data_IF_717912349186
#
_entry.id   IF_717912349186
#
_cell.length_a   1.000
_cell.length_b   1.000
_cell.length_c   1.000
_cell.angle_alpha   90.00
_cell.angle_beta   90.00
_cell.angle_gamma   90.00
#
_symmetry.space_group_name_H-M   'P 1'
#
loop_
_entity.id
_entity.type
_entity.pdbx_description
1 polymer ?
#
# COMPACT_ATOMS: atom_id res chain seq x y z
N UNK A 1 17.38 11.59 12.51
CA UNK A 1 16.50 11.95 12.05
C UNK A 1 15.73 10.40 10.92
N UNK A 2 14.76 10.08 10.28
CA UNK A 2 14.39 8.97 9.93
C UNK A 2 15.57 7.99 8.83
N UNK A 3 16.68 9.31 8.92
CA UNK A 3 17.96 8.70 7.87
C UNK A 3 19.28 8.45 8.41
N UNK A 4 19.03 8.31 10.10
CA UNK A 4 20.01 7.70 11.21
C UNK A 4 20.66 6.07 10.67
N UNK A 5 21.90 6.36 10.55
CA UNK A 5 22.40 5.10 10.31
C UNK A 5 22.03 4.65 8.65
N UNK A 6 21.82 5.31 7.69
CA UNK A 6 21.87 5.18 6.27
C UNK A 6 23.01 5.73 5.35
N UNK A 7 23.67 5.07 4.69
CA UNK A 7 25.04 5.37 3.66
C UNK A 7 24.31 6.33 3.11
N UNK A 8 25.28 7.08 2.63
CA UNK A 8 24.76 7.84 1.27
C UNK A 8 23.87 7.71 0.43
N UNK A 9 25.07 6.62 -0.23
CA UNK A 9 24.37 5.43 -1.54
C UNK A 9 23.06 5.26 -0.82
N UNK A 10 22.86 4.42 -0.04
CA UNK A 10 21.13 3.94 0.52
C UNK A 10 20.26 5.58 0.41
N UNK A 11 20.69 6.59 0.81
CA UNK A 11 19.97 8.02 1.08
C UNK A 11 19.84 8.02 -0.64
N UNK A 12 20.03 8.38 -1.78
CA UNK A 12 20.45 8.00 -2.67
C UNK A 12 19.76 7.42 -3.88
N UNK A 13 19.64 5.85 -3.48
CA UNK A 13 18.76 5.14 -4.05
C UNK A 13 17.65 5.43 -3.52
N UNK A 14 17.05 5.72 -2.56
CA UNK A 14 15.37 5.92 -1.64
C UNK A 14 15.37 7.31 -1.99
N UNK A 15 15.96 8.52 -2.08
CA UNK A 15 15.45 9.46 -2.67
C UNK A 15 15.22 8.86 -4.52
N UNK A 16 15.85 8.67 -5.39
CA UNK A 16 15.51 8.25 -6.77
C UNK A 16 14.42 7.13 -6.96
N UNK A 17 14.39 6.60 -6.43
CA UNK A 17 12.99 5.65 -6.23
C UNK A 17 11.67 6.30 -5.75
N UNK A 18 11.90 7.23 -4.51
CA UNK A 18 10.88 8.12 -4.41
C UNK A 18 10.80 8.91 -5.39
N UNK A 19 11.21 9.39 -5.91
CA UNK A 19 11.55 10.65 -7.08
C UNK A 19 10.46 10.17 -8.93
N UNK A 20 11.09 8.32 -8.61
CA UNK A 20 10.75 7.76 -9.80
C UNK A 20 9.37 7.39 -9.69
N UNK A 21 9.06 7.24 -8.39
CA UNK A 21 7.33 6.75 -8.49
C UNK A 21 6.72 7.67 -7.91
N UNK A 22 7.13 8.69 -7.74
CA UNK A 22 6.07 10.48 -7.38
C UNK A 22 5.92 10.52 -9.55
N UNK A 23 6.65 10.50 -10.19
CA UNK A 23 6.85 10.77 -11.54
C UNK A 23 6.16 9.89 -12.38
N UNK A 24 6.34 8.27 -11.85
CA UNK A 24 6.03 7.35 -13.32
C UNK A 24 4.84 7.55 -12.91
N UNK A 25 3.50 7.09 -11.31
CA UNK A 25 2.86 7.08 -10.28
C UNK A 25 1.99 8.54 -11.00
N UNK A 26 2.16 9.77 -11.10
CA UNK A 26 1.62 10.86 -11.82
C UNK A 26 1.33 10.52 -13.11
N UNK A 27 1.90 10.04 -13.96
CA UNK A 27 1.66 9.63 -15.17
C UNK A 27 0.72 8.89 -15.20
N UNK A 28 0.81 7.47 -14.98
CA UNK A 28 -0.13 6.43 -15.09
C UNK A 28 -1.04 6.57 -14.08
N UNK A 29 -1.07 7.46 -13.16
CA UNK A 29 -2.88 7.38 -12.72
C UNK A 29 -4.05 7.87 -13.78
N UNK A 30 -3.37 8.68 -14.74
CA UNK A 30 -4.36 9.21 -15.60
C UNK A 30 -4.36 8.00 -16.92
N UNK A 31 -6.02 8.26 -16.82
CA UNK A 31 -6.68 7.31 -17.71
C UNK A 31 -5.90 7.38 -19.59
N UNK A 32 -5.43 7.02 -20.17
CA UNK A 32 -4.62 7.72 -21.43
C UNK A 32 -5.47 8.12 -22.78
N UNK A 33 -6.66 8.23 -22.39
CA UNK A 33 -7.69 8.73 -23.24
C UNK A 33 -8.42 10.11 -22.83
N UNK A 34 -7.52 10.76 -21.50
CA UNK A 34 -7.57 12.03 -21.24
C UNK A 34 -6.51 12.83 -21.32
N UNK A 35 -6.71 13.80 -21.09
CA UNK A 35 -5.74 15.07 -21.11
C UNK A 35 -4.92 15.04 -19.75
N UNK A 36 -3.68 15.14 -19.46
CA UNK A 36 -3.06 15.44 -18.14
C UNK A 36 -2.30 16.46 -18.38
N UNK A 37 -2.63 17.25 -17.28
CA UNK A 37 -1.82 18.80 -16.79
C UNK A 37 -0.68 18.23 -15.83
N UNK A 38 1.25 18.42 -16.06
CA UNK A 38 2.17 17.70 -15.52
C UNK A 38 1.90 18.89 -14.54
N UNK A 39 1.79 18.58 -13.17
CA UNK A 39 2.18 19.48 -11.86
C UNK A 39 3.70 18.63 -11.40
N UNK A 40 4.41 19.13 -11.28
CA UNK A 40 5.96 18.69 -10.13
C UNK A 40 5.68 18.54 -8.87
N UNK A 41 4.99 19.73 -8.51
CA UNK A 41 4.63 19.69 -6.95
C UNK A 41 3.74 18.74 -6.38
N UNK A 42 2.93 18.37 -7.04
CA UNK A 42 2.07 17.44 -6.92
C UNK A 42 2.19 16.07 -6.80
N UNK A 43 3.10 15.81 -8.11
CA UNK A 43 3.34 14.56 -7.86
C UNK A 43 4.90 14.15 -7.13
N UNK A 44 5.36 14.97 -6.31
CA UNK A 44 6.13 14.72 -4.92
C UNK A 44 5.80 14.85 -3.23
N UNK A 45 4.11 15.37 -3.93
CA UNK A 45 3.26 14.86 -2.66
C UNK A 45 3.38 13.83 -1.62
N UNK A 46 3.45 13.80 -0.59
CA UNK A 46 3.00 12.80 0.49
C UNK A 46 1.67 12.34 0.68
N UNK A 47 0.36 13.38 0.80
CA UNK A 47 -0.52 13.24 0.66
C UNK A 47 -1.42 12.97 -0.58
N UNK A 48 -2.31 12.52 -0.40
CA UNK A 48 -3.50 12.22 -1.46
C UNK A 48 -2.72 11.09 -2.93
N UNK A 49 -3.29 11.51 -3.42
CA UNK A 49 -3.23 10.25 -4.89
C UNK A 49 -1.56 10.52 -5.74
N UNK A 50 -1.01 10.01 -5.12
CA UNK A 50 0.40 9.58 -5.03
C UNK A 50 1.60 8.35 -4.59
N UNK A 51 2.33 8.54 -6.26
CA UNK A 51 3.27 7.46 -6.09
C UNK A 51 4.21 7.28 -4.16
N UNK A 52 4.55 8.50 -3.46
CA UNK A 52 4.72 8.28 -2.62
C UNK A 52 4.09 7.65 -1.42
N UNK A 53 2.98 8.49 -1.07
CA UNK A 53 1.70 7.79 -0.58
C UNK A 53 1.40 6.29 -0.57
N UNK A 54 1.76 5.57 -1.80
CA UNK A 54 1.65 4.45 -2.09
C UNK A 54 2.99 3.73 -1.22
N UNK A 55 3.79 4.07 -1.66
CA UNK A 55 5.64 3.60 -1.37
C UNK A 55 5.53 3.95 0.32
N UNK A 56 4.98 4.70 0.75
CA UNK A 56 5.38 4.92 2.12
C UNK A 56 4.40 3.86 2.85
N UNK A 57 3.10 3.55 2.54
CA UNK A 57 2.39 2.75 2.87
C UNK A 57 2.45 1.08 2.87
N UNK A 58 3.41 0.85 1.67
CA UNK A 58 3.89 -0.06 1.39
C UNK A 58 5.35 -0.68 2.81
N UNK A 59 6.00 0.90 2.72
CA UNK A 59 7.21 0.70 4.21
C UNK A 59 6.48 0.61 5.14
N UNK A 60 5.35 1.30 4.96
CA UNK A 60 4.67 0.86 6.75
C UNK A 60 4.40 -0.69 6.72
N UNK A 61 3.34 -1.22 6.10
CA UNK A 61 3.27 -2.81 5.72
C UNK A 61 4.46 -3.76 5.95
N UNK A 62 5.50 -3.30 5.73
CA UNK A 62 7.03 -3.93 6.02
C UNK A 62 7.45 -3.69 7.22
N UNK A 63 7.01 -2.74 7.82
CA UNK A 63 7.44 -2.33 9.45
C UNK A 63 6.90 -3.10 9.79
N UNK A 64 5.46 -3.21 10.01
CA UNK A 64 4.61 -3.80 10.88
C UNK A 64 5.37 -5.70 11.02
N UNK A 65 5.31 -5.97 10.03
CA UNK A 65 5.96 -7.31 9.50
C UNK A 65 7.24 -7.86 10.07
N UNK A 66 8.13 -7.10 10.13
CA UNK A 66 9.13 -7.12 10.67
C UNK A 66 9.43 -6.87 12.19
N UNK A 67 8.23 -5.93 12.82
CA UNK A 67 8.03 -5.63 14.10
C UNK A 67 7.43 -6.85 14.52
N UNK A 68 6.44 -8.09 13.88
CA UNK A 68 6.00 -8.85 14.19
C UNK A 68 7.22 -9.79 14.82
N UNK A 69 8.03 -10.24 13.19
CA UNK A 69 9.32 -11.04 13.71
C UNK A 69 9.97 -10.99 14.86
N UNK A 70 10.53 -9.46 14.96
CA UNK A 70 11.30 -9.32 16.20
C UNK A 70 10.13 -9.28 17.61
N UNK A 71 9.21 -9.58 17.58
CA UNK A 71 8.25 -10.09 18.63
C UNK A 71 8.25 -11.60 18.57
N UNK A 72 8.77 -12.35 17.44
CA UNK A 72 8.65 -13.73 17.32
C UNK A 72 6.80 -13.36 17.45
N UNK A 73 5.95 -13.33 16.91
CA UNK A 73 4.86 -13.77 16.46
C UNK A 73 4.85 -13.99 14.41
N UNK A 74 4.55 -14.92 14.96
CA UNK A 74 4.21 -15.94 13.51
C UNK A 74 3.45 -15.38 12.61
N UNK A 75 3.73 -15.70 10.87
CA UNK A 75 2.51 -14.87 10.06
C UNK A 75 2.06 -16.94 10.12
N UNK A 76 0.57 -16.73 10.12
CA UNK A 76 0.33 -18.22 10.18
C UNK A 76 0.22 -18.81 8.47
N UNK A 77 0.34 -20.14 8.04
CA UNK A 77 0.25 -20.69 6.70
C UNK A 77 -1.41 -20.73 6.80
N UNK A 78 -2.30 -20.71 7.55
CA UNK A 78 -3.71 -21.00 6.81
C UNK A 78 -4.41 -19.98 8.46
N UNK A 79 -5.37 -19.58 7.86
CA UNK A 79 -6.22 -19.10 8.86
C UNK A 79 -7.31 -19.38 9.60
N UNK A 80 -7.67 -19.49 10.78
CA UNK A 80 -9.15 -19.96 11.72
C UNK A 80 -10.11 -19.80 11.60
N UNK A 81 -10.69 -20.64 10.81
CA UNK A 81 -12.18 -20.72 10.09
C UNK A 81 -13.34 -20.05 10.89
N UNK A 82 -12.90 -19.70 12.13
CA UNK A 82 -13.96 -19.02 13.37
C UNK A 82 -13.92 -17.59 13.29
N UNK A 83 -13.04 -17.23 12.37
CA UNK A 83 -12.74 -15.42 13.54
C UNK A 83 -14.11 -14.61 12.55
N UNK A 84 -14.20 -13.72 13.53
CA UNK A 84 -15.45 -12.50 13.17
C UNK A 84 -14.69 -11.34 12.14
N UNK A 85 -14.88 -11.22 11.35
CA UNK A 85 -14.11 -9.98 10.68
C UNK A 85 -15.20 -8.78 10.52
N UNK A 86 -14.85 -8.05 10.99
CA UNK A 86 -15.71 -6.42 10.80
C UNK A 86 -15.82 -6.56 9.62
N UNK A 87 -16.72 -5.32 9.27
CA UNK A 87 -16.58 -5.07 7.84
C UNK A 87 -15.34 -4.30 7.18
N UNK A 88 -14.62 -3.43 7.51
CA UNK A 88 -13.88 -3.08 7.39
C UNK A 88 -12.22 -4.08 6.60
N UNK A 89 -12.47 -5.05 7.52
CA UNK A 89 -11.52 -6.11 7.32
C UNK A 89 -12.19 -7.06 5.95
N UNK A 90 -13.24 -7.09 6.03
CA UNK A 90 -14.29 -7.69 5.01
C UNK A 90 -13.86 -6.90 3.67
N UNK A 91 -14.22 -5.93 3.90
CA UNK A 91 -13.67 -4.86 2.87
C UNK A 91 -12.61 -4.90 2.21
N UNK A 92 -11.63 -5.06 2.81
CA UNK A 92 -10.15 -4.90 2.15
C UNK A 92 -9.61 -6.87 1.80
N UNK A 93 -10.64 -7.62 1.92
CA UNK A 93 -10.14 -8.93 1.49
C UNK A 93 -10.52 -8.72 0.05
N UNK A 94 -12.22 -8.46 0.08
CA UNK A 94 -12.68 -7.94 -1.09
C UNK A 94 -11.78 -7.23 -2.19
N UNK A 95 -11.25 -6.39 -1.67
CA UNK A 95 -10.34 -5.69 -2.59
C UNK A 95 -9.53 -5.96 -2.97
N UNK A 96 -8.38 -6.85 -2.37
CA UNK A 96 -7.37 -8.10 -2.40
C UNK A 96 -8.07 -8.89 -3.48
N UNK A 97 -8.97 -9.53 -3.50
CA UNK A 97 -9.53 -10.53 -3.86
C UNK A 97 -9.97 -9.94 -5.63
N UNK A 98 -10.52 -8.69 -6.05
CA UNK A 98 -10.81 -7.83 -7.66
C UNK A 98 -9.28 -7.85 -7.39
N UNK A 99 -8.09 -7.71 -7.49
CA UNK A 99 -6.99 -7.09 -7.94
C UNK A 99 -6.98 -7.79 -9.90
N UNK A 100 -7.03 -9.68 -9.62
CA UNK A 100 -6.49 -10.36 -10.73
C UNK A 100 -7.36 -9.83 -11.82
N UNK A 101 -9.18 -9.14 -11.34
CA UNK A 101 -9.51 -8.63 -12.43
C UNK A 101 -9.52 -7.15 -13.22
N UNK A 102 -9.15 -6.45 -11.97
CA UNK A 102 -8.38 -4.90 -12.63
C UNK A 102 -6.97 -5.50 -13.38
N UNK A 103 -6.39 -6.10 -13.58
CA UNK A 103 -5.43 -6.67 -13.93
C UNK A 103 -5.92 -6.78 -15.42
N UNK A 104 -6.30 -8.12 -15.32
CA UNK A 104 -6.70 -8.73 -17.03
C UNK A 104 -7.60 -6.88 -17.51
N UNK A 105 -8.76 -6.40 -17.03
CA UNK A 105 -9.90 -5.10 -17.70
C UNK A 105 -8.21 -3.72 -18.30
N UNK A 106 -7.28 -3.73 -17.20
CA UNK A 106 -6.44 -2.77 -17.36
C UNK A 106 -5.48 -3.26 -19.14
N UNK A 107 -5.31 -4.62 -18.83
CA UNK A 107 -4.76 -5.12 -19.98
C UNK A 107 -5.80 -5.17 -21.31
N UNK A 108 -6.85 -5.39 -21.40
CA UNK A 108 -7.72 -5.65 -22.18
C UNK A 108 -8.36 -4.09 -22.65
N UNK A 109 -8.58 -3.00 -22.17
CA UNK A 109 -8.61 -1.72 -22.17
C UNK A 109 -7.02 -0.79 -22.71
N UNK A 110 -6.29 -1.26 -22.64
CA UNK A 110 -4.31 -0.93 -22.61
C UNK A 110 -4.66 0.30 -21.86
N UNK A 111 -5.19 0.27 -20.73
CA UNK A 111 -5.17 1.55 -19.30
C UNK A 111 -4.98 1.02 -17.92
N UNK A 112 -3.58 1.67 -18.22
CA UNK A 112 -2.81 1.18 -16.31
C UNK A 112 -3.05 1.59 -15.43
N UNK A 113 -4.00 3.44 -15.76
CA UNK A 113 -4.73 3.64 -14.55
C UNK A 113 -5.58 3.20 -13.90
N UNK A 114 -6.04 2.19 -14.38
CA UNK A 114 -6.62 1.01 -13.53
C UNK A 114 -5.83 0.41 -12.15
N UNK A 115 -4.80 -0.24 -12.58
CA UNK A 115 -3.96 -0.58 -11.64
C UNK A 115 -3.72 0.48 -10.73
N UNK A 116 -3.61 1.48 -10.90
CA UNK A 116 -2.47 2.81 -10.56
C UNK A 116 -3.79 3.27 -9.26
N UNK A 117 -4.58 3.49 -10.03
CA UNK A 117 -6.11 3.94 -8.86
C UNK A 117 -6.50 2.72 -7.51
N UNK A 118 -6.47 1.31 -8.49
CA UNK A 118 -6.53 0.15 -7.17
C UNK A 118 -5.65 0.12 -6.34
N UNK A 119 -4.33 0.21 -6.52
CA UNK A 119 -3.32 0.26 -5.79
C UNK A 119 -2.98 1.49 -4.88
N UNK A 120 -3.75 2.68 -5.24
CA UNK A 120 -4.10 4.22 -4.22
C UNK A 120 -5.37 4.01 -2.91
N UNK A 121 -6.63 3.28 -3.65
CA UNK A 121 -7.48 2.69 -3.01
C UNK A 121 -7.30 1.76 -2.12
N UNK A 122 -6.38 0.98 -2.47
CA UNK A 122 -6.12 -0.39 -1.33
C UNK A 122 -5.15 0.54 -0.58
N UNK A 123 -4.32 1.20 -0.41
CA UNK A 123 -3.39 1.87 0.27
C UNK A 123 -3.86 2.64 1.16
N UNK A 124 -5.04 3.12 0.97
CA UNK A 124 -5.74 4.05 1.36
C UNK A 124 -6.99 3.51 2.94
N UNK A 125 -7.62 2.19 2.05
CA UNK A 125 -8.24 1.30 2.88
C UNK A 125 -7.53 0.69 4.05
N UNK A 126 -6.33 0.16 3.48
CA UNK A 126 -5.44 -0.49 4.14
C UNK A 126 -4.65 0.53 5.75
N UNK A 127 -4.31 2.03 5.19
CA UNK A 127 -3.98 3.20 6.13
C UNK A 127 -5.36 3.28 7.16
N UNK A 128 -6.53 3.45 6.88
CA UNK A 128 -7.82 3.46 7.45
C UNK A 128 -7.80 2.49 8.25
N UNK A 129 -7.74 1.12 7.97
CA UNK A 129 -7.66 -0.05 8.81
C UNK A 129 -6.59 0.19 9.95
N UNK A 130 -5.88 0.24 9.23
CA UNK A 130 -4.20 0.68 10.29
C UNK A 130 -4.44 1.16 11.73
N UNK A 131 -5.11 2.45 10.65
CA UNK A 131 -5.99 3.84 12.23
C UNK A 131 -6.28 3.29 13.01
N UNK A 132 -7.64 2.59 13.06
CA UNK A 132 -8.68 2.34 13.15
C UNK A 132 -8.38 0.86 14.20
N UNK A 133 -7.88 -0.02 13.67
CA UNK A 133 -7.70 -1.59 14.57
C UNK A 133 -6.19 -1.54 14.99
N UNK A 134 -6.01 -2.15 16.27
CA UNK A 134 -4.55 -2.67 16.47
C UNK A 134 -4.30 -3.65 16.15
N UNK A 135 -2.92 -4.02 15.14
CA UNK A 135 -2.45 -5.01 14.95
C UNK A 135 -1.93 -5.45 16.17
N UNK A 136 -0.52 -5.39 15.87
CA UNK A 136 0.46 -5.86 17.12
C UNK A 136 0.31 -6.00 18.36
N UNK A 137 -0.56 -4.95 18.77
CA UNK A 137 -1.31 -4.95 20.27
C UNK A 137 -2.55 -5.47 20.02
N UNK A 138 -2.96 -6.22 19.31
CA UNK A 138 -4.41 -6.73 19.72
C UNK A 138 -4.37 -8.02 20.23
N UNK A 139 -5.04 -7.81 20.99
CA UNK A 139 -5.16 -8.78 22.38
C UNK A 139 -5.67 -10.38 22.03
N UNK A 140 -6.64 -10.31 21.43
CA UNK A 140 -6.89 -11.59 20.56
C UNK A 140 -6.10 -11.68 19.71
N UNK A 141 -5.69 -13.83 19.99
CA UNK A 141 -4.51 -13.80 19.13
C UNK A 141 -4.76 -14.31 17.66
N UNK A 142 -6.15 -14.85 17.35
CA UNK A 142 -6.61 -14.92 15.93
C UNK A 142 -6.77 -13.63 15.20
N UNK A 143 -7.39 -13.23 15.67
CA UNK A 143 -7.26 -11.12 15.25
C UNK A 143 -6.31 -10.73 14.55
N UNK A 144 -5.00 -10.94 15.97
CA UNK A 144 -3.87 -10.94 15.61
C UNK A 144 -2.87 -11.49 14.65
N UNK A 145 -3.18 -12.81 14.57
CA UNK A 145 -2.40 -13.51 13.06
C UNK A 145 -3.29 -13.18 11.90
N UNK A 146 -4.60 -12.97 11.74
CA UNK A 146 -5.60 -12.81 10.59
C UNK A 146 -4.76 -10.68 10.22
N UNK A 147 -4.57 -10.18 11.36
CA UNK A 147 -4.15 -8.84 10.58
C UNK A 147 -2.39 -8.78 10.41
#
# INVERSE_FOLDING_TARGET
GKLDGVTPEEADRVVTMIGMGALKYFILKVDPKKNMTFNPKESIDFNGNTGPFIQYTHARIKSVLRKAEEQGIPVPESMQADIVLSEKEEGLVQLLAEFPDIVKQAGDEYNVSLIGNYVYDLAKEFNQFYHDFPMLREKDEALRAFR
#
